data_IF_314096315531
#
_entry.id   IF_314096315531
#
_cell.length_a   1.000
_cell.length_b   1.000
_cell.length_c   1.000
_cell.angle_alpha   90.00
_cell.angle_beta   90.00
_cell.angle_gamma   90.00
#
_symmetry.space_group_name_H-M   'P 1'
#
loop_
_entity.id
_entity.type
_entity.pdbx_description
1 polymer ?
#
# COMPACT_ATOMS: atom_id res chain seq x y z
N UNK A 1 -27.94 39.70 54.72
CA UNK A 1 -28.36 39.76 53.21
C UNK A 1 -27.64 38.47 52.46
N UNK A 2 -28.30 37.52 52.04
CA UNK A 2 -27.16 36.14 51.62
C UNK A 2 -27.82 36.67 49.84
N UNK A 3 -26.18 36.64 49.23
CA UNK A 3 -26.62 37.08 47.62
C UNK A 3 -26.67 35.75 46.76
N UNK A 4 -27.81 35.39 46.29
CA UNK A 4 -28.42 34.00 45.35
C UNK A 4 -27.11 34.75 44.13
N UNK A 5 -26.39 34.02 43.64
CA UNK A 5 -25.55 33.75 42.20
C UNK A 5 -26.14 32.99 41.74
N UNK A 6 -27.10 33.53 40.37
CA UNK A 6 -28.19 32.70 39.48
C UNK A 6 -26.41 32.76 38.62
N UNK A 7 -26.26 31.12 38.46
CA UNK A 7 -25.80 30.43 37.69
C UNK A 7 -26.18 30.31 36.13
N UNK A 8 -26.61 31.01 35.04
CA UNK A 8 -27.02 30.97 33.69
C UNK A 8 -26.13 30.10 33.35
N UNK A 9 -26.73 28.64 33.26
CA UNK A 9 -25.92 27.33 32.63
C UNK A 9 -26.73 27.67 31.02
N UNK A 10 -25.43 28.33 30.18
CA UNK A 10 -25.88 28.64 28.45
C UNK A 10 -25.55 27.10 28.07
N UNK A 11 -26.87 26.46 27.83
CA UNK A 11 -27.27 25.79 27.39
C UNK A 11 -26.95 25.55 25.49
N UNK A 12 -25.38 25.35 25.20
CA UNK A 12 -24.94 25.44 23.88
C UNK A 12 -25.83 24.18 23.65
N UNK A 13 -26.84 24.56 23.10
CA UNK A 13 -27.66 23.15 22.03
C UNK A 13 -26.64 22.74 20.64
N UNK A 14 -25.16 22.60 20.84
CA UNK A 14 -24.90 21.81 19.51
C UNK A 14 -25.47 20.68 19.03
N UNK A 15 -26.04 21.38 18.32
CA UNK A 15 -26.73 20.59 16.65
C UNK A 15 -25.73 19.70 16.64
N UNK A 16 -25.19 18.82 17.25
CA UNK A 16 -24.42 17.21 16.60
C UNK A 16 -25.21 16.89 15.34
N UNK A 17 -25.60 16.90 14.68
CA UNK A 17 -25.30 15.91 13.43
C UNK A 17 -24.99 14.91 13.86
N UNK A 18 -25.19 13.88 13.65
CA UNK A 18 -24.71 12.83 14.02
C UNK A 18 -24.41 12.61 12.42
N UNK A 19 -23.26 12.63 12.07
CA UNK A 19 -22.57 12.57 10.94
C UNK A 19 -22.86 10.77 10.41
N UNK A 20 -23.86 10.28 9.32
CA UNK A 20 -24.16 9.11 8.87
C UNK A 20 -22.63 8.49 8.43
N UNK A 21 -22.47 7.86 9.48
CA UNK A 21 -20.96 6.86 9.23
C UNK A 21 -21.03 5.21 8.61
N UNK A 22 -20.54 4.93 7.89
CA UNK A 22 -20.59 3.50 7.21
C UNK A 22 -19.38 2.89 7.66
N UNK A 23 -19.33 1.91 8.68
CA UNK A 23 -18.02 0.99 8.92
C UNK A 23 -18.62 -0.32 8.25
N UNK A 24 -16.77 -0.77 7.23
CA UNK A 24 -16.91 -1.89 6.78
C UNK A 24 -15.89 -2.69 7.32
N UNK A 25 -15.76 -4.04 7.27
CA UNK A 25 -14.65 -4.95 7.21
C UNK A 25 -14.66 -5.31 5.89
N UNK A 26 -13.11 -5.80 5.50
CA UNK A 26 -12.92 -6.15 4.34
C UNK A 26 -11.93 -7.04 4.28
N UNK A 27 -11.94 -8.05 3.05
CA UNK A 27 -10.98 -9.15 3.05
C UNK A 27 -9.83 -8.09 2.32
N UNK A 28 -8.48 -9.19 2.01
CA UNK A 28 -7.51 -8.70 1.28
C UNK A 28 -8.22 -8.06 0.07
N UNK A 29 -9.03 -8.74 -0.79
CA UNK A 29 -9.76 -8.18 -2.17
C UNK A 29 -10.59 -7.44 -2.15
N UNK A 30 -11.38 -7.01 -0.74
CA UNK A 30 -11.81 -5.52 -0.92
C UNK A 30 -13.28 -5.83 -0.80
N UNK A 31 -13.62 -7.54 -0.49
CA UNK A 31 -15.32 -7.69 -0.22
C UNK A 31 -15.31 -7.57 1.20
N UNK A 32 -16.56 -7.08 1.20
CA UNK A 32 -17.25 -7.15 2.72
C UNK A 32 -17.09 -8.15 3.61
N UNK A 33 -16.83 -8.50 4.62
CA UNK A 33 -16.88 -9.31 5.48
C UNK A 33 -16.65 -9.17 7.20
N UNK A 34 -16.93 -10.57 8.07
CA UNK A 34 -17.69 -10.21 9.02
C UNK A 34 -16.23 -10.32 9.58
N UNK A 35 -15.99 -9.14 11.02
CA UNK A 35 -14.90 -7.92 11.76
C UNK A 35 -14.20 -9.08 11.98
N UNK A 36 -14.10 -10.45 12.21
CA UNK A 36 -13.02 -11.56 12.61
C UNK A 36 -12.39 -11.83 11.43
N UNK A 37 -12.81 -11.53 10.13
CA UNK A 37 -12.01 -11.93 8.82
C UNK A 37 -11.45 -10.85 7.91
N UNK A 38 -11.63 -9.40 8.80
CA UNK A 38 -11.45 -8.56 8.23
C UNK A 38 -9.48 -8.46 7.78
N UNK A 39 -9.12 -7.69 6.77
CA UNK A 39 -7.84 -7.50 6.48
C UNK A 39 -7.99 -6.02 6.58
N UNK A 40 -8.76 -5.54 6.38
CA UNK A 40 -8.61 -4.26 6.44
C UNK A 40 -10.44 -3.07 6.86
N UNK A 41 -10.26 -2.10 7.74
CA UNK A 41 -11.25 -1.48 7.91
C UNK A 41 -11.71 -0.09 7.14
N UNK A 42 -12.84 -0.12 6.91
CA UNK A 42 -13.74 1.18 5.70
C UNK A 42 -14.39 1.91 6.86
N UNK A 43 -13.87 3.37 6.53
CA UNK A 43 -14.81 4.29 6.98
C UNK A 43 -15.79 4.72 6.05
N UNK A 44 -16.42 5.43 5.84
CA UNK A 44 -17.78 6.13 4.81
C UNK A 44 -18.32 7.43 5.41
N UNK A 45 -18.01 8.19 4.67
CA UNK A 45 -18.50 9.45 5.38
C UNK A 45 -18.97 10.47 4.61
N UNK A 46 -20.11 11.23 4.87
CA UNK A 46 -20.83 12.12 3.96
C UNK A 46 -20.57 13.27 4.33
N UNK A 47 -19.14 14.45 3.25
CA UNK A 47 -18.96 15.59 3.28
C UNK A 47 -19.37 16.72 2.56
N UNK A 48 -20.50 17.17 2.51
CA UNK A 48 -21.42 18.12 1.82
C UNK A 48 -21.53 17.30 0.42
N UNK A 49 -21.11 17.46 -0.49
CA UNK A 49 -21.45 17.01 -1.58
C UNK A 49 -20.45 15.53 -2.08
N UNK A 50 -19.80 15.15 -1.76
CA UNK A 50 -18.69 14.29 -1.28
C UNK A 50 -18.65 12.87 -0.19
N UNK A 51 -18.35 11.79 -1.12
CA UNK A 51 -18.28 10.84 0.11
C UNK A 51 -16.98 10.59 0.20
N UNK A 52 -16.22 10.63 1.47
CA UNK A 52 -15.20 10.42 2.03
C UNK A 52 -15.26 8.79 2.81
N UNK A 53 -13.81 8.50 2.10
CA UNK A 53 -13.82 6.67 2.26
C UNK A 53 -12.45 6.72 2.55
N UNK A 54 -12.27 6.38 3.95
CA UNK A 54 -10.86 6.29 4.96
C UNK A 54 -10.95 4.74 5.08
N UNK A 55 -9.76 4.19 4.95
CA UNK A 55 -9.37 3.01 4.89
C UNK A 55 -7.93 2.60 6.33
N UNK A 56 -8.13 1.65 6.60
CA UNK A 56 -7.06 1.37 7.79
C UNK A 56 -6.81 -0.01 7.86
N UNK A 57 -5.33 -0.12 7.81
CA UNK A 57 -4.80 -1.69 7.86
C UNK A 57 -5.32 -2.12 9.51
N UNK A 58 -5.33 -3.65 9.41
CA UNK A 58 -5.96 -3.91 10.53
C UNK A 58 -5.08 -3.53 11.65
N UNK A 59 -3.95 -3.22 12.01
CA UNK A 59 -3.18 -2.45 13.29
C UNK A 59 -3.94 -1.24 13.33
N UNK A 60 -4.87 -0.61 12.55
CA UNK A 60 -5.59 0.75 13.39
C UNK A 60 -5.03 2.32 12.29
N UNK A 61 -4.22 1.51 11.74
CA UNK A 61 -3.03 2.54 10.96
C UNK A 61 -4.06 3.14 9.25
N UNK A 62 -3.96 4.19 9.31
CA UNK A 62 -4.13 4.83 7.70
C UNK A 62 -3.83 4.17 7.03
N UNK A 63 -4.69 3.73 5.50
CA UNK A 63 -3.69 2.97 4.45
C UNK A 63 -4.19 3.92 3.23
N UNK A 64 -5.44 4.22 3.26
CA UNK A 64 -5.85 5.08 1.93
C UNK A 64 -6.75 6.36 2.31
N UNK A 65 -7.06 7.43 1.92
CA UNK A 65 -8.20 8.11 1.97
C UNK A 65 -8.59 8.89 0.55
N UNK A 66 -9.99 8.50 0.03
CA UNK A 66 -10.30 8.57 -1.33
C UNK A 66 -11.71 9.71 -1.17
N UNK A 67 -12.11 10.34 -2.14
CA UNK A 67 -13.53 11.39 -2.35
C UNK A 67 -13.92 10.54 -3.53
N UNK A 68 -15.42 10.59 -3.06
CA UNK A 68 -16.41 9.77 -4.34
C UNK A 68 -17.86 10.64 -4.33
N UNK A 69 -18.12 10.61 -5.24
CA UNK A 69 -19.38 11.71 -5.82
C UNK A 69 -20.58 10.66 -5.53
N UNK A 70 -20.24 9.37 -4.71
CA UNK A 70 -21.22 8.70 -4.06
C UNK A 70 -20.61 7.77 -2.99
N UNK A 71 -21.89 6.90 -2.18
CA UNK A 71 -20.99 6.26 -1.25
C UNK A 71 -20.53 4.53 -1.57
N UNK A 72 -20.98 4.40 -2.94
CA UNK A 72 -20.23 3.71 -3.96
C UNK A 72 -19.07 3.92 -3.83
N UNK A 73 -18.07 2.94 -3.89
CA UNK A 73 -16.78 3.39 -4.53
C UNK A 73 -16.29 3.27 -5.65
N UNK A 74 -17.09 4.18 -6.59
CA UNK A 74 -16.96 3.99 -8.16
C UNK A 74 -16.89 5.51 -8.34
N UNK A 75 -16.23 5.51 -9.52
CA UNK A 75 -15.50 7.13 -9.56
C UNK A 75 -15.30 8.37 -8.79
N UNK A 76 -14.38 8.19 -7.91
CA UNK A 76 -13.42 8.61 -7.46
C UNK A 76 -12.93 10.02 -7.71
N UNK A 77 -13.05 11.42 -6.57
CA UNK A 77 -12.70 12.61 -7.66
C UNK A 77 -11.91 13.29 -6.36
N UNK A 78 -11.32 14.46 -6.67
CA UNK A 78 -10.15 15.26 -6.26
C UNK A 78 -9.12 14.03 -5.53
N UNK A 79 -8.92 14.58 -4.01
CA UNK A 79 -7.40 14.62 -3.91
C UNK A 79 -7.50 13.19 -3.55
N UNK A 80 -6.47 11.99 -3.52
CA UNK A 80 -6.38 10.97 -3.10
C UNK A 80 -5.18 10.52 -2.20
N UNK A 81 -5.06 10.07 -1.20
CA UNK A 81 -3.81 10.11 -0.52
C UNK A 81 -3.73 8.23 0.14
N UNK A 82 -2.79 7.50 -0.24
CA UNK A 82 -2.47 6.27 0.66
C UNK A 82 -0.83 6.34 1.11
N UNK A 83 -0.81 5.55 2.29
CA UNK A 83 0.20 6.11 3.16
C UNK A 83 0.29 3.89 3.43
N UNK A 84 2.06 3.77 4.17
CA UNK A 84 2.59 2.93 4.36
C UNK A 84 1.69 1.99 5.41
N UNK A 85 2.41 0.89 5.32
CA UNK A 85 2.23 -0.29 6.74
C UNK A 85 2.49 0.62 8.10
N UNK A 86 3.38 1.54 7.89
CA UNK A 86 4.23 2.41 8.81
C UNK A 86 3.62 3.44 9.32
N UNK A 87 3.08 3.65 8.25
CA UNK A 87 1.91 5.34 8.35
C UNK A 87 2.17 6.58 7.82
N UNK A 88 3.49 6.04 6.91
CA UNK A 88 4.16 7.30 6.11
C UNK A 88 3.38 7.31 5.24
N UNK A 89 3.14 8.50 4.32
CA UNK A 89 2.22 9.02 3.51
C UNK A 89 3.52 8.39 2.08
N UNK A 90 2.59 7.49 0.54
CA UNK A 90 3.17 6.97 0.39
C UNK A 90 3.26 7.15 -1.34
N UNK A 91 1.63 7.61 -1.69
CA UNK A 91 1.12 8.43 -2.98
C UNK A 91 -0.29 9.39 -2.86
N UNK A 92 0.88 10.43 -3.36
CA UNK A 92 -0.83 11.16 -3.78
C UNK A 92 -1.03 11.53 -5.29
N UNK A 93 -2.56 11.75 -5.19
CA UNK A 93 -2.76 11.88 -6.79
C UNK A 93 -4.15 12.85 -6.63
N UNK A 94 -4.53 13.25 -7.90
CA UNK A 94 -6.06 13.97 -7.83
C UNK A 94 -6.95 13.26 -9.20
N UNK A 95 -8.18 13.23 -8.94
CA UNK A 95 -9.06 12.92 -9.88
C UNK A 95 -9.97 14.00 -10.53
N UNK A 96 -10.09 14.34 -11.64
CA UNK A 96 -10.96 15.22 -11.62
C UNK A 96 -13.06 14.88 -11.95
N UNK A 97 -13.47 15.48 -11.92
CA UNK A 97 -14.83 15.39 -12.43
C UNK A 97 -15.25 14.00 -12.97
N UNK A 98 -14.57 13.82 -14.01
CA UNK A 98 -15.12 12.63 -14.89
C UNK A 98 -14.30 11.50 -14.62
N UNK A 99 -13.76 11.50 -13.08
CA UNK A 99 -12.25 10.69 -12.69
C UNK A 99 -11.74 9.67 -12.87
N UNK A 100 -10.71 11.26 -13.66
CA UNK A 100 -9.74 11.36 -14.82
C UNK A 100 -8.83 11.13 -13.86
N UNK A 101 -7.56 10.62 -13.86
CA UNK A 101 -6.41 11.11 -13.18
C UNK A 101 -6.05 12.23 -13.62
N UNK A 102 -5.80 13.28 -13.02
CA UNK A 102 -5.35 15.17 -13.63
C UNK A 102 -4.42 15.70 -12.35
N UNK A 103 -3.79 16.54 -12.81
CA UNK A 103 -2.76 17.51 -12.26
C UNK A 103 -1.93 16.48 -11.61
N UNK A 104 -1.05 17.15 -10.35
CA UNK A 104 0.34 16.87 -9.98
C UNK A 104 0.05 15.38 -9.40
N UNK A 105 1.02 13.92 -9.36
CA UNK A 105 1.26 13.26 -8.74
C UNK A 105 2.45 12.96 -8.07
N UNK A 106 2.77 12.34 -7.41
CA UNK A 106 3.55 12.27 -5.99
C UNK A 106 3.85 10.88 -5.53
N UNK A 107 4.82 10.43 -5.54
CA UNK A 107 4.88 9.17 -4.77
C UNK A 107 6.46 8.98 -4.23
N UNK A 108 6.39 8.49 -2.66
CA UNK A 108 7.67 8.35 -1.81
C UNK A 108 7.72 6.40 -1.74
N UNK A 109 9.21 6.47 -1.39
CA UNK A 109 9.67 5.12 -1.15
C UNK A 109 9.12 5.30 0.83
N UNK A 110 9.52 3.99 1.44
CA UNK A 110 9.42 3.67 2.57
C UNK A 110 10.36 4.42 3.66
N UNK A 111 11.70 5.26 2.77
CA UNK A 111 12.46 6.03 3.75
C UNK A 111 12.41 7.59 3.21
N UNK A 112 10.93 7.50 2.86
CA UNK A 112 10.57 9.05 2.63
C UNK A 112 11.30 10.20 1.70
N UNK A 113 12.10 9.59 1.07
CA UNK A 113 12.65 10.14 -0.08
C UNK A 113 11.52 9.80 -1.57
N UNK A 114 11.59 11.04 -2.21
CA UNK A 114 10.52 10.84 -3.98
C UNK A 114 10.94 9.58 -4.49
N UNK A 115 10.03 9.08 -4.90
CA UNK A 115 10.06 7.76 -5.97
C UNK A 115 9.55 8.26 -6.68
N UNK A 116 9.06 8.85 -7.05
CA UNK A 116 8.15 9.38 -8.05
C UNK A 116 7.13 10.50 -8.23
N UNK A 117 7.66 11.73 -9.41
CA UNK A 117 6.43 13.15 -9.30
C UNK A 117 6.38 13.18 -10.90
N UNK A 118 5.51 13.74 -11.22
CA UNK A 118 4.72 14.39 -12.28
C UNK A 118 3.51 14.85 -12.85
N UNK A 119 3.02 14.58 -14.21
CA UNK A 119 1.41 15.68 -13.92
C UNK A 119 0.42 14.26 -14.84
N UNK A 120 -0.26 14.36 -14.77
CA UNK A 120 -1.58 13.67 -15.57
C UNK A 120 -2.92 14.88 -15.93
N UNK A 121 -3.29 15.10 -17.36
CA UNK A 121 -4.13 15.52 -17.72
C UNK A 121 -5.07 14.38 -18.18
N UNK A 122 -6.73 14.46 -18.03
CA UNK A 122 -7.33 13.49 -18.87
C UNK A 122 -6.99 12.47 -18.69
N UNK A 123 -6.47 11.62 -17.67
CA UNK A 123 -5.76 10.26 -17.46
C UNK A 123 -4.70 10.11 -17.52
N UNK A 124 -3.96 10.62 -18.51
CA UNK A 124 -2.62 9.94 -19.22
C UNK A 124 -1.66 11.19 -18.69
N UNK A 125 -0.24 10.75 -18.65
CA UNK A 125 0.93 11.04 -18.31
C UNK A 125 0.97 12.41 -19.23
N UNK A 126 1.36 13.69 -18.51
CA UNK A 126 2.14 14.96 -19.12
C UNK A 126 3.16 15.70 -19.14
N UNK A 127 4.06 16.15 -19.57
CA UNK A 127 4.97 17.10 -19.37
C UNK A 127 6.14 16.12 -19.16
N UNK A 128 6.98 16.78 -18.12
CA UNK A 128 8.16 15.91 -17.51
C UNK A 128 7.81 15.07 -16.06
N UNK A 129 8.27 13.93 -16.34
CA UNK A 129 8.01 12.77 -15.21
C UNK A 129 9.59 12.18 -14.53
N UNK A 130 9.74 12.13 -13.43
CA UNK A 130 10.69 12.55 -12.73
C UNK A 130 10.59 10.69 -11.98
N UNK A 131 11.56 9.92 -11.78
CA UNK A 131 11.94 9.05 -10.83
C UNK A 131 13.01 8.93 -10.35
N UNK A 132 13.41 8.40 -8.95
CA UNK A 132 14.01 8.90 -8.18
C UNK A 132 15.18 7.41 -8.09
N UNK A 133 16.19 7.37 -7.52
CA UNK A 133 17.21 6.17 -7.38
C UNK A 133 16.64 6.45 -5.19
N UNK A 134 16.52 5.15 -4.63
CA UNK A 134 16.10 5.19 -3.47
C UNK A 134 17.40 6.06 -2.52
N UNK A 135 18.40 6.46 -3.13
CA UNK A 135 19.33 7.43 -2.33
C UNK A 135 18.69 9.12 -2.73
N UNK A 136 17.50 8.91 -2.98
CA UNK A 136 17.12 10.45 -3.59
C UNK A 136 17.50 10.75 -4.74
N UNK A 137 18.66 10.47 -5.42
CA UNK A 137 19.15 11.07 -6.52
C UNK A 137 18.11 10.10 -8.08
N UNK A 138 18.02 11.93 -8.85
CA UNK A 138 17.11 11.71 -10.36
C UNK A 138 17.73 10.28 -10.82
N UNK A 139 16.91 9.38 -11.08
CA UNK A 139 17.05 7.81 -11.86
C UNK A 139 16.86 8.05 -13.51
N UNK A 140 15.53 8.96 -13.56
CA UNK A 140 15.20 8.72 -15.16
C UNK A 140 14.37 10.31 -15.21
N UNK A 141 14.22 11.24 -16.66
CA UNK A 141 13.23 11.99 -17.01
C UNK A 141 12.81 11.19 -17.92
N UNK A 142 11.73 11.41 -18.28
CA UNK A 142 10.32 10.70 -19.02
C UNK A 142 9.59 12.26 -19.88
N UNK A 143 9.90 12.35 -21.12
CA UNK A 143 9.27 13.58 -21.50
C UNK A 143 7.63 12.79 -22.20
N UNK A 144 6.53 13.27 -22.04
CA UNK A 144 5.43 13.05 -22.63
C UNK A 144 4.63 14.02 -22.91
N UNK A 145 4.39 13.76 -24.24
CA UNK A 145 2.88 14.33 -24.70
C UNK A 145 2.32 13.98 -25.01
N UNK A 146 0.66 14.38 -24.49
CA UNK A 146 -0.85 13.64 -24.61
C UNK A 146 -0.71 11.92 -24.67
N UNK A 147 0.16 11.79 -23.47
CA UNK A 147 0.03 10.27 -22.94
C UNK A 147 1.31 9.64 -23.51
N UNK A 148 2.21 10.14 -25.06
CA UNK A 148 3.11 9.50 -25.60
C UNK A 148 4.68 9.69 -25.11
N UNK A 149 5.03 8.47 -24.90
CA UNK A 149 6.51 8.64 -24.60
C UNK A 149 7.25 9.10 -25.30
N UNK A 150 8.26 10.35 -25.39
CA UNK A 150 8.57 11.19 -26.50
C UNK A 150 10.44 10.80 -26.54
N UNK A 151 10.62 11.05 -25.23
CA UNK A 151 11.78 10.98 -24.59
C UNK A 151 12.37 10.30 -23.30
N UNK A 152 13.40 9.63 -23.29
CA UNK A 152 13.86 8.86 -21.77
C UNK A 152 15.42 9.58 -21.65
N UNK A 153 15.78 10.07 -20.47
CA UNK A 153 16.67 10.37 -20.25
C UNK A 153 17.31 9.20 -18.65
N UNK A 154 18.60 8.66 -18.69
CA UNK A 154 18.56 7.61 -17.67
C UNK A 154 20.31 8.05 -16.98
N UNK A 155 19.78 7.84 -15.77
CA UNK A 155 21.15 8.24 -15.05
C UNK A 155 21.62 7.30 -14.00
N UNK A 156 22.90 6.90 -13.19
CA UNK A 156 22.75 5.60 -12.57
C UNK A 156 22.80 6.36 -11.07
N UNK A 157 22.88 5.65 -10.06
CA UNK A 157 22.84 5.43 -8.62
C UNK A 157 24.21 7.05 -8.22
N UNK A 158 25.18 7.06 -9.20
CA UNK A 158 26.03 8.58 -8.74
C UNK A 158 25.26 9.42 -9.12
N UNK A 159 23.76 9.77 -10.10
CA UNK A 159 24.20 10.89 -11.11
C UNK A 159 24.39 11.21 -12.27
N UNK A 160 25.56 10.28 -12.87
CA UNK A 160 25.89 10.09 -14.14
C UNK A 160 24.87 9.65 -14.77
N UNK A 161 24.79 10.00 -16.24
CA UNK A 161 23.98 10.08 -17.31
C UNK A 161 24.10 8.27 -17.83
N UNK A 162 23.58 7.47 -17.96
CA UNK A 162 23.51 6.09 -18.92
C UNK A 162 22.82 6.39 -20.22
N UNK A 163 23.79 5.41 -21.10
CA UNK A 163 22.87 5.29 -22.41
C UNK A 163 21.71 4.10 -22.15
N UNK A 164 20.66 4.40 -23.08
CA UNK A 164 19.43 3.31 -23.05
C UNK A 164 19.16 2.05 -22.83
N UNK A 165 20.25 1.48 -23.88
CA UNK A 165 20.43 0.19 -23.89
C UNK A 165 21.44 -0.35 -22.81
N UNK A 166 21.63 0.56 -21.87
CA UNK A 166 22.36 -0.16 -20.54
C UNK A 166 21.07 -0.38 -19.74
N UNK A 167 19.98 0.20 -19.42
CA UNK A 167 19.00 0.41 -18.45
C UNK A 167 18.08 -1.32 -18.36
N UNK A 168 17.93 -1.68 -17.06
CA UNK A 168 17.64 -2.46 -16.95
C UNK A 168 16.17 -2.60 -16.14
N UNK A 169 14.93 -3.65 -16.84
CA UNK A 169 14.03 -3.85 -15.86
C UNK A 169 14.01 -5.56 -15.71
N UNK A 170 14.01 -5.94 -14.57
CA UNK A 170 13.62 -7.12 -13.71
C UNK A 170 12.68 -7.38 -12.54
N UNK A 171 11.85 -8.29 -12.81
CA UNK A 171 11.21 -8.58 -11.57
C UNK A 171 12.22 -9.23 -10.35
N UNK A 172 11.65 -9.38 -8.90
CA UNK A 172 12.58 -9.82 -8.07
C UNK A 172 12.54 -11.21 -8.23
N UNK A 173 13.96 -11.56 -7.77
CA UNK A 173 13.81 -12.85 -7.98
C UNK A 173 14.34 -14.03 -6.42
N UNK A 174 14.18 -15.00 -6.62
CA UNK A 174 14.62 -15.97 -5.28
C UNK A 174 15.74 -16.98 -5.48
N UNK A 175 16.75 -16.84 -5.06
CA UNK A 175 18.17 -17.61 -5.87
C UNK A 175 17.99 -18.26 -6.87
N UNK A 176 18.11 -17.08 -7.76
CA UNK A 176 17.81 -17.26 -9.43
C UNK A 176 16.85 -18.01 -10.01
N UNK A 177 15.54 -18.14 -8.84
CA UNK A 177 14.03 -18.38 -9.49
C UNK A 177 13.32 -17.69 -8.88
N UNK A 178 12.11 -17.93 -9.11
CA UNK A 178 10.98 -16.98 -8.38
C UNK A 178 9.99 -17.41 -7.45
N UNK A 179 9.08 -17.60 -7.55
CA UNK A 179 7.96 -18.29 -6.55
C UNK A 179 8.10 -19.60 -6.32
N UNK A 180 8.35 -20.53 -7.23
CA UNK A 180 8.84 -21.72 -7.59
C UNK A 180 9.64 -22.04 -6.51
N UNK A 181 11.05 -21.40 -6.44
CA UNK A 181 12.19 -21.51 -5.67
C UNK A 181 11.62 -21.21 -4.12
N UNK A 182 10.70 -20.08 -4.16
CA UNK A 182 10.43 -18.95 -2.57
C UNK A 182 9.96 -20.61 -2.29
N UNK A 183 9.04 -21.47 -3.21
CA UNK A 183 8.08 -22.61 -2.24
C UNK A 183 9.06 -23.58 -1.93
N UNK A 184 9.71 -24.29 -2.81
CA UNK A 184 10.88 -24.84 -2.02
C UNK A 184 11.54 -24.48 -0.84
N UNK A 185 11.91 -23.60 -0.69
CA UNK A 185 12.19 -22.57 0.78
C UNK A 185 11.30 -22.95 1.94
N UNK A 186 9.64 -22.54 1.31
CA UNK A 186 9.03 -22.45 2.98
C UNK A 186 7.99 -23.46 2.73
N UNK A 187 8.41 -24.70 1.85
CA UNK A 187 7.12 -25.73 2.07
C UNK A 187 7.02 -26.34 3.29
N UNK A 188 8.30 -26.74 3.92
CA UNK A 188 8.21 -26.98 5.55
C UNK A 188 7.56 -26.16 6.53
N UNK A 189 7.77 -24.83 5.92
CA UNK A 189 7.24 -24.03 7.31
C UNK A 189 6.58 -24.66 8.51
N UNK A 190 5.39 -25.45 8.10
CA UNK A 190 4.26 -25.67 9.30
C UNK A 190 5.22 -27.22 9.92
N UNK A 191 6.43 -27.76 9.84
CA UNK A 191 7.43 -27.97 10.72
C UNK A 191 8.24 -27.85 11.30
N UNK A 192 8.89 -26.34 10.61
CA UNK A 192 9.71 -25.44 11.41
C UNK A 192 9.14 -24.90 12.44
N UNK A 193 7.87 -24.12 12.28
CA UNK A 193 7.37 -23.48 13.32
C UNK A 193 6.44 -24.67 14.17
N UNK A 194 5.96 -25.68 14.17
CA UNK A 194 5.26 -26.31 14.94
C UNK A 194 4.02 -26.12 15.55
N UNK A 195 3.29 -25.67 14.09
CA UNK A 195 1.63 -25.75 14.67
C UNK A 195 0.72 -26.61 13.59
N UNK A 196 -0.79 -26.19 14.13
CA UNK A 196 -1.78 -27.25 12.78
C UNK A 196 -2.64 -25.94 12.55
N UNK A 197 -2.50 -25.98 11.41
CA UNK A 197 -3.63 -24.83 10.68
C UNK A 197 -4.16 -25.88 9.60
N UNK A 198 -4.98 -26.20 9.59
CA UNK A 198 -5.84 -26.43 8.18
C UNK A 198 -6.85 -25.02 7.79
N UNK A 199 -6.33 -25.37 6.37
CA UNK A 199 -6.53 -23.89 5.06
C UNK A 199 -5.66 -23.33 4.83
N UNK A 200 -5.85 -22.64 4.03
CA UNK A 200 -5.02 -21.37 3.34
C UNK A 200 -4.40 -20.13 4.58
N UNK A 201 -3.54 -19.94 4.50
CA UNK A 201 -3.37 -18.56 4.87
C UNK A 201 -2.23 -17.97 4.21
N UNK A 202 -3.24 -16.71 3.96
CA UNK A 202 -2.66 -15.33 2.86
C UNK A 202 -1.44 -14.83 3.82
N UNK A 203 0.09 -14.72 2.90
CA UNK A 203 0.96 -13.63 3.01
C UNK A 203 1.06 -12.47 2.17
N UNK A 204 1.19 -11.53 2.96
CA UNK A 204 1.50 -10.39 2.17
C UNK A 204 2.84 -9.57 2.86
N UNK A 205 4.16 -8.94 2.05
CA UNK A 205 4.79 -9.07 2.11
C UNK A 205 6.04 -8.45 1.21
N UNK A 206 6.80 -7.27 1.57
CA UNK A 206 7.50 -6.76 0.45
C UNK A 206 9.02 -7.23 0.45
N UNK A 207 9.67 -7.28 -0.47
CA UNK A 207 11.18 -7.19 -0.92
C UNK A 207 11.25 -6.15 -1.28
N UNK A 208 12.35 -5.51 -0.06
CA UNK A 208 13.01 -4.15 -0.22
C UNK A 208 14.47 -4.04 -1.49
N UNK A 209 14.71 -3.09 -1.32
CA UNK A 209 16.14 -2.93 -2.43
C UNK A 209 17.06 -3.39 -1.99
N UNK A 210 17.49 -4.11 -1.00
CA UNK A 210 18.27 -4.89 -0.62
C UNK A 210 18.16 -6.63 -0.78
N UNK A 211 16.73 -6.41 -0.73
CA UNK A 211 16.23 -7.85 -0.88
C UNK A 211 16.14 -8.75 0.14
N UNK A 212 15.86 -8.42 1.35
CA UNK A 212 15.13 -8.50 2.54
C UNK A 212 13.86 -8.33 2.17
N UNK A 213 13.04 -9.33 2.92
CA UNK A 213 11.55 -9.50 3.45
C UNK A 213 11.64 -8.84 4.28
N UNK A 214 10.56 -7.98 3.66
CA UNK A 214 9.85 -6.97 5.04
C UNK A 214 8.45 -6.85 5.15
N UNK A 215 7.83 -6.07 6.10
CA UNK A 215 6.30 -5.56 5.65
C UNK A 215 5.76 -6.51 6.00
N UNK A 216 5.35 -7.91 6.28
CA UNK A 216 5.46 -8.78 6.53
C UNK A 216 4.02 -9.13 7.63
N UNK A 217 2.99 -9.32 6.28
CA UNK A 217 1.69 -8.91 6.70
C UNK A 217 0.69 -10.41 6.70
N UNK A 218 -0.10 -10.77 7.49
CA UNK A 218 -0.74 -12.25 7.55
C UNK A 218 -2.24 -11.88 7.88
N UNK A 219 -3.29 -11.59 6.50
CA UNK A 219 -4.70 -11.00 6.84
C UNK A 219 -5.23 -12.22 7.24
N UNK A 220 -5.24 -13.28 7.39
CA UNK A 220 -5.89 -14.41 7.98
C UNK A 220 -5.63 -14.73 9.34
N UNK A 221 -7.38 -14.73 9.86
CA UNK A 221 -7.19 -14.67 11.55
C UNK A 221 -6.70 -16.46 12.02
N UNK A 222 -5.09 -15.74 12.66
CA UNK A 222 -4.92 -17.35 13.38
C UNK A 222 -4.22 -15.91 14.33
N UNK A 223 -4.02 -16.94 15.26
CA UNK A 223 -3.57 -16.90 16.67
C UNK A 223 -1.88 -16.14 16.54
N UNK A 224 -2.35 -14.82 17.63
CA UNK A 224 -1.15 -13.60 17.58
C UNK A 224 0.48 -14.45 17.76
N UNK A 225 0.30 -15.36 18.80
CA UNK A 225 1.74 -16.02 18.57
C UNK A 225 1.94 -17.27 17.37
N UNK A 226 1.27 -17.75 16.39
CA UNK A 226 1.60 -18.19 15.49
C UNK A 226 1.80 -16.71 14.30
N UNK A 227 0.95 -16.05 14.17
CA UNK A 227 0.95 -14.86 13.06
C UNK A 227 2.59 -14.48 13.53
N UNK A 228 3.03 -14.10 14.85
CA UNK A 228 4.48 -13.42 15.21
C UNK A 228 5.53 -14.31 14.74
N UNK A 229 5.26 -15.67 14.95
CA UNK A 229 6.53 -16.62 14.71
C UNK A 229 6.33 -16.83 13.20
N UNK A 230 5.46 -16.85 12.60
CA UNK A 230 5.10 -16.71 10.75
C UNK A 230 6.22 -15.53 10.65
N UNK A 231 5.28 -14.72 10.80
CA UNK A 231 6.14 -13.30 10.57
C UNK A 231 7.68 -13.21 10.65
N UNK A 232 8.51 -13.29 11.95
CA UNK A 232 9.74 -14.12 12.13
C UNK A 232 10.41 -14.70 11.34
N UNK A 233 9.84 -15.68 11.13
CA UNK A 233 10.37 -17.10 9.69
C UNK A 233 10.42 -15.84 8.52
N UNK A 234 9.41 -15.56 8.66
CA UNK A 234 9.36 -15.20 6.71
C UNK A 234 10.63 -14.00 6.97
N UNK A 235 10.76 -13.14 7.93
CA UNK A 235 11.64 -11.41 7.74
C UNK A 235 13.18 -12.68 7.81
N UNK A 236 13.35 -13.42 8.62
CA UNK A 236 14.24 -14.28 8.37
C UNK A 236 15.13 -14.65 6.85
N UNK A 237 14.28 -15.31 6.19
CA UNK A 237 14.35 -15.62 4.47
C UNK A 237 15.17 -14.59 3.98
N UNK A 238 16.16 -14.96 3.66
CA UNK A 238 17.47 -14.07 2.65
C UNK A 238 17.13 -15.22 1.10
N UNK A 239 18.02 -14.40 0.00
CA UNK A 239 17.87 -15.32 -1.01
C UNK A 239 17.33 -14.33 -2.24
N UNK A 240 16.55 -13.15 -1.84
CA UNK A 240 15.74 -12.23 -2.34
C UNK A 240 16.85 -11.22 -3.44
N UNK A 241 17.05 -10.99 -4.78
CA UNK A 241 17.25 -9.89 -5.39
C UNK A 241 16.12 -9.02 -5.22
N UNK A 242 16.24 -7.72 -4.92
CA UNK A 242 15.32 -6.80 -5.87
C UNK A 242 15.16 -6.44 -7.07
N UNK A 243 13.72 -5.69 -7.32
CA UNK A 243 13.08 -5.82 -8.17
C UNK A 243 13.57 -4.32 -9.25
N UNK A 244 13.82 -4.41 -10.32
CA UNK A 244 14.72 -3.22 -10.99
C UNK A 244 13.38 -2.83 -12.21
N UNK A 245 13.25 -1.65 -12.03
CA UNK A 245 12.54 -0.68 -13.29
C UNK A 245 13.66 0.04 -13.41
N UNK A 246 13.63 0.60 -14.57
CA UNK A 246 14.19 1.79 -15.33
C UNK A 246 15.85 1.67 -14.77
N UNK A 247 16.57 0.41 -14.30
CA UNK A 247 17.56 0.35 -13.92
C UNK A 247 17.96 1.30 -12.26
N UNK A 248 16.32 1.00 -11.78
CA UNK A 248 16.15 1.58 -9.85
C UNK A 248 15.84 0.34 -9.71
N UNK A 249 16.96 -0.28 -8.48
CA UNK A 249 16.12 -1.11 -7.45
C UNK A 249 14.82 -0.60 -6.49
N UNK A 250 13.77 -1.51 -6.51
CA UNK A 250 12.30 -0.59 -6.26
C UNK A 250 11.72 -1.78 -4.97
N UNK A 251 11.28 -1.37 -4.09
CA UNK A 251 10.65 -2.61 -3.36
C UNK A 251 9.67 -2.40 -4.01
N UNK A 252 9.49 -4.17 -3.94
CA UNK A 252 7.96 -4.99 -4.65
C UNK A 252 7.29 -6.04 -3.32
N UNK A 253 5.56 -5.68 -3.76
CA UNK A 253 5.02 -6.37 -3.09
C UNK A 253 4.62 -7.72 -3.43
N UNK A 254 4.57 -8.48 -2.69
CA UNK A 254 4.10 -10.18 -3.04
C UNK A 254 2.62 -10.63 -2.26
N UNK A 255 2.03 -11.22 -2.91
CA UNK A 255 1.31 -11.34 -1.80
C UNK A 255 1.12 -13.00 -2.29
N UNK A 256 0.87 -14.11 -1.25
CA UNK A 256 1.24 -15.38 -1.57
C UNK A 256 0.28 -16.23 -0.38
N UNK A 257 -0.08 -17.14 -1.07
CA UNK A 257 -1.02 -18.33 -0.55
C UNK A 257 -0.05 -19.60 0.31
N UNK A 258 -0.19 -19.98 1.43
CA UNK A 258 0.23 -20.49 1.86
C UNK A 258 -1.03 -21.82 2.50
N UNK A 259 -1.01 -23.07 1.40
CA UNK A 259 -1.99 -24.29 1.58
C UNK A 259 -0.91 -24.89 3.00
N UNK A 260 -1.93 -25.28 3.96
CA UNK A 260 -1.77 -26.39 4.67
C UNK A 260 -2.64 -27.82 4.96
N UNK A 261 -2.42 -28.51 4.64
CA UNK A 261 -2.91 -29.81 5.18
C UNK A 261 -2.36 -30.59 6.57
N UNK A 262 -3.23 -30.69 7.25
CA UNK A 262 -2.82 -31.56 8.60
C UNK A 262 -2.95 -33.19 8.33
N UNK A 263 -2.05 -33.52 7.44
CA UNK A 263 -2.20 -34.69 7.46
C UNK A 263 -2.57 -36.03 8.39
N UNK A 264 -3.20 -36.35 8.65
CA UNK A 264 -3.39 -37.44 10.02
C UNK A 264 -2.57 -38.85 9.20
N UNK A 265 -1.81 -38.86 10.73
CA UNK A 265 -0.99 -40.02 10.26
C UNK A 265 -2.30 -40.99 10.92
N UNK A 266 -2.77 -42.08 10.07
CA UNK A 266 -3.69 -43.07 10.57
C UNK A 266 -2.49 -44.22 11.66
#
# INVERSE_FOLDING_TARGET
MKKIILLIMLMITGNFFAQDSIVNYLDYKGNIVKKNNAFSVETIVKKDSVWEHTRYYNGGKLKEKRFFKSKKRVKPIGISYSFSVKGDLSVVKSFDSNSELTGNYKSWFYNKQINAEGMYSNGVKVGIWKYYHFNGLLATKQYYSNGKLMKNVFYDETGQKIDADLVTYKAPSFNGGYLDKFWERIKDVHNRIRFQVNGMILLNFDIDIDGNITNVHIPTNIPLNLSSRLKSYFENIKGWTPAIDMNRRIPFNITYNLGFRVGFTE
#
